data_IF_026437174016
#
_entry.id   IF_026437174016
#
_cell.length_a   1.000
_cell.length_b   1.000
_cell.length_c   1.000
_cell.angle_alpha   90.00
_cell.angle_beta   90.00
_cell.angle_gamma   90.00
#
_symmetry.space_group_name_H-M   'P 1'
#
loop_
_entity.id
_entity.type
_entity.pdbx_description
1 polymer ?
#
# COMPACT_ATOMS: atom_id res chain seq x y z
N UNK A 1 -12.81 -23.38 -8.64
CA UNK A 1 -13.30 -22.38 -9.36
C UNK A 1 -12.21 -22.81 -10.68
N UNK A 2 -12.89 -22.16 -11.92
CA UNK A 2 -12.41 -22.39 -13.30
C UNK A 2 -11.23 -21.07 -13.02
N UNK A 3 -10.61 -21.42 -14.17
CA UNK A 3 -9.38 -20.07 -14.39
C UNK A 3 -9.86 -18.93 -15.31
N UNK A 4 -10.75 -19.39 -15.61
CA UNK A 4 -11.51 -18.19 -16.14
C UNK A 4 -12.73 -16.81 -15.79
N UNK A 5 -13.49 -18.12 -14.76
CA UNK A 5 -14.34 -17.12 -13.85
C UNK A 5 -13.27 -16.30 -12.88
N UNK A 6 -12.05 -16.66 -12.49
CA UNK A 6 -10.86 -16.05 -11.41
C UNK A 6 -10.70 -14.78 -12.10
N UNK A 7 -10.23 -14.72 -14.04
CA UNK A 7 -9.91 -13.74 -14.85
C UNK A 7 -11.05 -12.59 -14.52
N UNK A 8 -12.25 -13.14 -15.26
CA UNK A 8 -13.93 -12.16 -15.36
C UNK A 8 -13.96 -11.97 -13.94
N UNK A 9 -13.79 -12.38 -12.40
CA UNK A 9 -14.25 -12.27 -11.29
C UNK A 9 -12.78 -10.49 -10.79
N UNK A 10 -11.69 -10.58 -11.22
CA UNK A 10 -10.64 -9.93 -11.12
C UNK A 10 -10.74 -8.60 -11.82
N UNK A 11 -10.96 -8.51 -13.37
CA UNK A 11 -11.00 -7.48 -14.24
C UNK A 11 -12.58 -7.20 -13.55
N UNK A 12 -13.43 -7.68 -13.49
CA UNK A 12 -15.26 -7.21 -12.54
C UNK A 12 -14.63 -6.61 -11.17
N UNK A 13 -13.23 -6.68 -10.54
CA UNK A 13 -12.82 -6.12 -8.90
C UNK A 13 -12.57 -4.99 -9.66
N UNK A 14 -11.43 -5.12 -10.57
CA UNK A 14 -10.61 -3.66 -11.22
C UNK A 14 -11.43 -2.58 -11.85
N UNK A 15 -12.07 -2.95 -12.48
CA UNK A 15 -12.89 -1.68 -13.21
C UNK A 15 -14.45 -1.29 -12.47
N UNK A 16 -15.24 -2.02 -11.79
CA UNK A 16 -16.55 -1.98 -11.45
C UNK A 16 -16.18 -1.51 -9.94
N UNK A 17 -15.29 -2.26 -9.24
CA UNK A 17 -14.58 -2.35 -7.57
C UNK A 17 -13.73 -0.83 -7.74
N UNK A 18 -12.79 -0.30 -8.45
CA UNK A 18 -12.37 0.43 -8.29
C UNK A 18 -12.67 2.28 -8.75
N UNK A 19 -14.06 1.95 -9.69
CA UNK A 19 -15.10 2.83 -9.75
C UNK A 19 -15.98 3.42 -8.79
N UNK A 20 -16.45 2.25 -7.73
CA UNK A 20 -17.10 2.38 -6.63
C UNK A 20 -16.15 3.18 -5.77
N UNK A 21 -14.72 2.50 -5.18
CA UNK A 21 -13.85 2.98 -4.46
C UNK A 21 -13.51 4.68 -4.37
N UNK A 22 -13.56 4.95 -5.81
CA UNK A 22 -13.59 6.45 -6.20
C UNK A 22 -14.12 6.99 -6.11
N UNK A 23 -15.50 7.01 -6.45
CA UNK A 23 -16.71 7.61 -6.17
C UNK A 23 -17.33 7.78 -4.68
N UNK A 24 -16.98 6.69 -4.01
CA UNK A 24 -17.17 6.94 -2.64
C UNK A 24 -16.46 7.57 -1.88
N UNK A 25 -15.37 7.54 -2.05
CA UNK A 25 -13.69 7.92 -1.94
C UNK A 25 -13.94 9.72 -1.82
N UNK A 26 -14.61 10.31 -2.98
CA UNK A 26 -15.01 11.51 -3.54
C UNK A 26 -16.44 11.85 -2.49
N UNK A 27 -16.67 11.46 -1.74
CA UNK A 27 -17.83 11.89 -0.81
C UNK A 27 -17.45 11.66 0.38
N UNK A 28 -16.22 11.50 0.74
CA UNK A 28 -15.60 11.58 2.06
C UNK A 28 -15.70 12.56 2.43
N UNK A 29 -15.69 13.50 3.70
CA UNK A 29 -15.01 14.92 3.87
C UNK A 29 -13.97 14.73 5.03
N UNK A 30 -12.78 15.16 4.22
CA UNK A 30 -11.69 15.10 4.86
C UNK A 30 -10.68 16.08 5.66
N UNK A 31 -9.94 15.52 6.76
CA UNK A 31 -9.46 16.41 7.30
C UNK A 31 -7.74 15.87 7.06
N UNK A 32 -7.16 16.70 6.81
CA UNK A 32 -5.48 16.26 6.77
C UNK A 32 -5.00 16.47 7.61
N UNK A 33 -3.86 16.06 8.63
CA UNK A 33 -3.40 16.44 9.47
C UNK A 33 -2.13 16.02 9.48
N UNK A 34 -0.85 16.92 9.47
CA UNK A 34 0.34 16.96 9.62
C UNK A 34 0.88 16.99 8.02
N UNK A 35 0.16 17.52 6.77
CA UNK A 35 0.82 17.85 5.74
C UNK A 35 1.74 18.33 5.61
N UNK A 36 2.20 19.36 6.17
CA UNK A 36 3.70 20.35 6.44
C UNK A 36 5.19 18.63 6.46
N UNK A 37 4.65 18.04 7.29
CA UNK A 37 5.46 16.62 7.35
C UNK A 37 6.12 15.98 5.67
N UNK A 38 5.05 15.97 5.05
CA UNK A 38 4.94 15.22 3.71
C UNK A 38 5.89 16.34 3.07
N UNK A 39 5.71 17.81 3.11
CA UNK A 39 6.91 18.77 2.38
C UNK A 39 7.78 19.05 2.65
N UNK A 40 7.99 18.32 3.70
CA UNK A 40 9.38 19.21 4.95
C UNK A 40 10.25 17.58 4.03
N UNK A 41 9.81 15.93 4.10
CA UNK A 41 10.21 14.93 3.32
C UNK A 41 10.65 15.08 2.29
N UNK A 42 9.69 15.13 1.24
CA UNK A 42 9.99 15.40 -0.33
C UNK A 42 11.09 16.61 -0.70
N UNK A 43 11.06 17.48 0.02
CA UNK A 43 12.61 18.82 -0.22
C UNK A 43 13.62 18.09 0.36
N UNK A 44 13.74 17.07 1.41
CA UNK A 44 14.74 16.74 2.12
C UNK A 44 15.24 15.69 1.77
N UNK A 45 14.62 14.62 0.96
CA UNK A 45 14.87 13.43 0.89
C UNK A 45 14.61 12.93 -1.17
N UNK A 46 15.43 12.63 -1.44
CA UNK A 46 15.47 12.18 -2.71
C UNK A 46 14.03 11.00 -2.72
N UNK A 47 13.92 10.53 -1.90
CA UNK A 47 12.77 9.01 -1.28
C UNK A 47 12.26 9.17 -0.29
N UNK A 48 10.63 8.37 -0.28
CA UNK A 48 10.14 8.57 0.97
C UNK A 48 9.71 7.05 1.17
N UNK A 49 9.41 6.70 2.35
CA UNK A 49 8.84 5.60 2.94
C UNK A 49 8.02 5.69 3.62
N UNK A 50 6.67 5.67 2.80
CA UNK A 50 5.18 5.38 3.89
C UNK A 50 5.11 4.45 4.56
N UNK A 51 4.20 4.35 5.86
CA UNK A 51 3.94 2.91 6.92
C UNK A 51 2.89 3.48 6.72
N UNK A 52 2.09 2.25 6.39
CA UNK A 52 0.74 2.00 6.92
C UNK A 52 -0.15 1.08 7.19
N UNK A 53 -1.33 0.72 8.05
CA UNK A 53 -1.68 -0.64 8.63
C UNK A 53 -2.38 -1.06 7.32
N UNK A 54 -2.31 -2.28 7.30
CA UNK A 54 -3.10 -3.05 6.18
C UNK A 54 -4.55 -3.27 5.91
N UNK A 55 -5.13 -2.67 6.92
CA UNK A 55 -6.31 -2.52 7.34
C UNK A 55 -6.70 -1.25 6.71
N UNK A 56 -5.71 -0.28 6.53
CA UNK A 56 -6.18 1.50 6.11
C UNK A 56 -5.22 1.93 4.60
N UNK A 57 -5.50 0.61 3.90
CA UNK A 57 -4.77 1.18 2.72
C UNK A 57 -5.80 1.64 1.68
N UNK A 58 -7.24 1.21 1.69
CA UNK A 58 -8.30 1.41 0.64
C UNK A 58 -8.12 3.11 0.38
N UNK A 59 -8.48 4.01 1.30
CA UNK A 59 -8.64 5.38 0.90
C UNK A 59 -7.21 6.02 0.42
N UNK A 60 -6.18 5.49 1.53
CA UNK A 60 -4.50 5.89 0.89
C UNK A 60 -4.56 5.77 -0.56
N UNK A 61 -4.92 4.75 -1.34
CA UNK A 61 -5.22 4.72 -2.55
C UNK A 61 -5.47 5.89 -3.41
N UNK A 62 -6.68 6.51 -3.22
CA UNK A 62 -7.32 7.57 -3.80
C UNK A 62 -6.38 8.85 -3.20
N UNK A 63 -5.96 8.82 -1.93
CA UNK A 63 -4.85 9.94 -1.91
C UNK A 63 -3.58 10.17 -2.39
N UNK A 64 -2.95 8.68 -2.88
CA UNK A 64 -2.00 9.11 -3.62
C UNK A 64 -2.32 8.61 -5.23
N UNK A 65 -3.61 8.46 -5.98
CA UNK A 65 -3.82 8.30 -7.16
C UNK A 65 -2.63 9.05 -8.06
N UNK A 66 -2.32 8.21 -9.23
CA UNK A 66 -1.49 9.10 -10.00
C UNK A 66 -0.37 9.49 -9.55
N UNK A 67 0.29 9.03 -8.60
CA UNK A 67 1.27 9.69 -7.64
C UNK A 67 2.57 9.29 -8.53
N UNK A 68 2.22 7.99 -8.93
CA UNK A 68 3.41 6.84 -9.49
C UNK A 68 4.44 6.37 -8.76
N UNK A 69 4.01 6.66 -7.10
CA UNK A 69 4.20 5.93 -6.05
C UNK A 69 4.60 4.41 -6.26
N UNK A 70 5.06 3.56 -5.35
CA UNK A 70 5.26 2.18 -5.61
C UNK A 70 5.02 1.85 -4.49
N UNK A 71 4.39 0.47 -4.00
CA UNK A 71 3.74 -0.24 -2.85
C UNK A 71 3.99 -1.30 -3.04
N UNK A 72 4.72 -1.97 -1.68
CA UNK A 72 5.31 -3.61 -2.22
C UNK A 72 3.62 -4.26 -1.36
N UNK A 73 3.58 -5.31 -2.58
CA UNK A 73 2.40 -6.14 -2.18
C UNK A 73 2.96 -7.45 -2.63
N UNK A 74 2.69 -8.38 -1.73
CA UNK A 74 2.59 -9.80 -1.84
C UNK A 74 2.11 -10.52 -3.19
N UNK A 75 2.98 -11.72 -3.41
CA UNK A 75 2.15 -12.46 -4.53
C UNK A 75 0.94 -13.41 -4.43
N UNK A 76 0.68 -13.04 -3.48
CA UNK A 76 -0.44 -13.85 -2.90
C UNK A 76 -1.58 -13.46 -4.12
N UNK A 77 -2.67 -14.47 -4.00
CA UNK A 77 -4.00 -14.04 -4.57
C UNK A 77 -4.72 -12.88 -4.46
N UNK A 78 -4.86 -12.53 -2.77
CA UNK A 78 -5.24 -11.35 -2.56
C UNK A 78 -4.52 -9.85 -2.76
N UNK A 79 -3.24 -10.24 -2.89
CA UNK A 79 -2.10 -9.31 -3.39
C UNK A 79 -2.11 -9.21 -4.72
N UNK A 80 -2.61 -10.04 -5.85
CA UNK A 80 -2.80 -9.97 -7.00
C UNK A 80 -4.02 -8.62 -7.20
N UNK A 81 -5.27 -8.92 -6.60
CA UNK A 81 -6.49 -7.91 -6.51
C UNK A 81 -6.13 -6.56 -6.07
N UNK A 82 -5.23 -6.95 -4.86
CA UNK A 82 -4.70 -5.57 -4.41
C UNK A 82 -3.88 -4.64 -5.53
N UNK A 83 -2.56 -5.55 -6.03
CA UNK A 83 -2.30 -5.24 -7.27
C UNK A 83 -2.94 -4.33 -8.50
N UNK A 84 -3.47 -4.94 -8.83
CA UNK A 84 -4.66 -4.31 -10.07
C UNK A 84 -5.32 -3.44 -9.79
N UNK A 85 -6.21 -2.87 -8.48
CA UNK A 85 -6.47 -2.06 -7.63
C UNK A 85 -6.03 -1.08 -7.76
N UNK A 86 -4.30 -0.83 -7.29
CA UNK A 86 -3.61 -0.05 -7.06
C UNK A 86 -2.97 0.55 -8.46
N UNK A 87 -2.64 0.04 -9.02
CA UNK A 87 -2.25 -0.02 -10.69
C UNK A 87 -3.33 0.96 -11.20
N UNK A 88 -4.77 0.89 -11.00
CA UNK A 88 -6.04 1.16 -11.46
C UNK A 88 -5.74 2.63 -11.20
N UNK A 89 -5.27 3.05 -9.86
CA UNK A 89 -5.09 4.36 -9.23
C UNK A 89 -3.98 5.02 -9.76
N UNK A 90 -3.37 4.44 -10.45
CA UNK A 90 -2.19 5.11 -10.79
C UNK A 90 -0.89 4.69 -10.08
N UNK A 91 -0.50 3.59 -9.39
CA UNK A 91 0.07 3.20 -8.16
C UNK A 91 1.19 2.17 -8.53
N UNK A 92 2.41 1.97 -8.62
CA UNK A 92 3.06 0.90 -8.92
C UNK A 92 3.19 -0.08 -8.52
N UNK A 93 2.76 -0.91 -8.49
CA UNK A 93 3.19 -2.29 -7.45
C UNK A 93 4.16 -2.99 -7.58
N UNK A 94 4.84 -3.18 -6.14
CA UNK A 94 6.41 -3.78 -6.31
C UNK A 94 6.21 -5.25 -6.09
N UNK A 95 6.37 -6.04 -6.55
CA UNK A 95 5.66 -8.24 -6.15
C UNK A 95 7.12 -8.15 -5.37
N UNK A 96 6.86 -8.82 -4.15
CA UNK A 96 7.82 -9.42 -3.48
C UNK A 96 7.20 -10.62 -2.02
N UNK A 97 8.04 -11.08 -1.73
CA UNK A 97 7.31 -12.55 -0.73
C UNK A 97 8.16 -12.15 0.68
N UNK A 98 7.43 -12.71 1.59
CA UNK A 98 7.88 -12.84 3.09
C UNK A 98 8.56 -14.06 3.05
N UNK A 99 8.33 -15.14 2.22
CA UNK A 99 8.42 -16.22 2.68
C UNK A 99 10.06 -17.07 1.85
N UNK A 100 10.61 -17.79 2.19
CA UNK A 100 12.17 -18.12 2.05
C UNK A 100 11.88 -19.06 0.32
N UNK A 101 13.05 -18.65 -0.19
CA UNK A 101 12.95 -19.21 -1.82
C UNK A 101 12.03 -18.72 -2.64
N UNK A 102 11.70 -17.59 -2.87
CA UNK A 102 11.60 -16.38 -3.78
C UNK A 102 12.05 -14.64 -3.22
N UNK A 103 12.64 -14.44 -4.39
CA UNK A 103 13.07 -12.42 -4.21
C UNK A 103 12.19 -12.03 -2.54
N UNK A 104 13.33 -11.33 -2.18
CA UNK A 104 12.69 -10.83 -1.01
C UNK A 104 12.40 -9.26 -1.29
N UNK A 105 11.16 -9.24 -0.64
CA UNK A 105 10.37 -7.70 -0.49
C UNK A 105 11.40 -6.78 -0.17
N UNK A 106 12.36 -7.27 0.65
CA UNK A 106 13.27 -5.89 1.23
C UNK A 106 14.02 -5.83 -0.18
N UNK A 107 14.70 -6.68 -0.46
CA UNK A 107 15.86 -6.19 -2.01
C UNK A 107 15.08 -5.69 -3.15
N UNK A 108 13.77 -6.16 -3.25
CA UNK A 108 13.07 -5.33 -4.34
C UNK A 108 12.98 -3.82 -4.17
N UNK A 109 12.65 -3.21 -3.18
CA UNK A 109 11.85 -1.61 -2.53
C UNK A 109 13.16 -1.15 -2.14
N UNK A 110 14.50 -1.59 -1.74
CA UNK A 110 15.55 -1.04 -1.78
C UNK A 110 16.33 -0.73 -2.61
N UNK A 111 16.37 -1.85 -4.43
CA UNK A 111 16.92 -1.46 -5.24
C UNK A 111 15.72 -0.42 -6.03
N UNK A 112 14.58 -0.24 -5.39
CA UNK A 112 13.51 0.85 -6.03
C UNK A 112 13.93 2.03 -5.87
N UNK A 113 13.90 1.94 -4.37
CA UNK A 113 14.61 3.56 -3.36
C UNK A 113 15.45 3.99 -4.00
N UNK A 114 16.71 3.34 -4.44
CA UNK A 114 17.69 4.05 -5.34
C UNK A 114 17.52 5.01 -6.47
N UNK A 115 16.52 4.88 -7.42
CA UNK A 115 16.10 5.85 -8.31
C UNK A 115 14.89 7.32 -8.08
N UNK A 116 14.63 6.90 -6.12
CA UNK A 116 13.99 7.88 -5.90
C UNK A 116 12.24 7.69 -5.72
N UNK A 117 11.60 8.64 -5.07
CA UNK A 117 10.42 8.43 -5.08
C UNK A 117 9.30 8.04 -4.16
N UNK A 118 8.15 8.02 -4.47
CA UNK A 118 7.13 7.67 -3.24
C UNK A 118 7.00 5.91 -3.17
N UNK A 119 7.24 6.21 -2.19
CA UNK A 119 7.14 4.15 -1.30
C UNK A 119 6.48 4.09 -0.41
N UNK A 120 5.68 2.71 -0.41
CA UNK A 120 4.32 2.65 0.20
C UNK A 120 4.59 1.05 0.99
N UNK A 121 4.28 0.59 2.29
CA UNK A 121 4.76 -0.51 3.19
C UNK A 121 3.57 -0.73 3.89
N UNK A 122 2.64 -1.91 4.01
CA UNK A 122 2.42 -2.47 5.31
C UNK A 122 3.06 -3.10 6.14
N UNK A 123 3.61 -2.84 7.22
CA UNK A 123 4.40 -3.21 7.85
C UNK A 123 4.02 -4.11 9.16
N UNK A 124 2.85 -4.42 8.94
CA UNK A 124 2.17 -5.48 9.87
C UNK A 124 2.08 -6.91 8.91
N UNK A 125 1.90 -6.72 7.38
CA UNK A 125 2.05 -7.43 6.57
C UNK A 125 1.06 -8.25 6.35
N UNK A 126 0.85 -9.50 5.27
CA UNK A 126 -0.43 -10.00 5.02
C UNK A 126 -0.96 -11.26 6.14
N UNK A 127 0.09 -11.62 6.60
CA UNK A 127 -0.49 -12.26 8.01
C UNK A 127 -0.42 -12.18 8.95
N UNK A 128 -0.46 -10.89 9.31
CA UNK A 128 -0.09 -10.28 10.94
C UNK A 128 1.04 -10.23 11.53
N UNK A 129 0.52 -10.35 12.79
CA UNK A 129 -0.18 -9.98 13.56
C UNK A 129 -0.92 -8.53 13.50
N UNK A 130 -1.96 -7.52 13.25
CA UNK A 130 -2.39 -6.33 12.84
C UNK A 130 -1.73 -5.27 13.77
N UNK A 131 -1.30 -4.37 13.66
CA UNK A 131 -1.03 -3.20 13.87
C UNK A 131 0.61 -3.26 15.01
N UNK A 132 1.02 -4.88 14.46
CA UNK A 132 2.88 -4.89 14.76
C UNK A 132 3.55 -4.96 13.66
N UNK A 133 4.99 -4.02 14.13
CA UNK A 133 5.43 -3.35 12.79
C UNK A 133 6.57 -4.81 12.47
N UNK A 134 6.96 -5.09 11.45
CA UNK A 134 8.03 -6.03 11.20
C UNK A 134 9.40 -5.30 11.02
N UNK A 135 10.48 -6.26 11.01
CA UNK A 135 11.28 -5.37 11.07
C UNK A 135 12.19 -5.61 9.94
N UNK A 136 11.41 -5.54 8.82
CA UNK A 136 11.85 -5.27 7.17
C UNK A 136 11.70 -3.68 6.78
N UNK A 137 10.93 -3.13 7.54
CA UNK A 137 10.67 -1.83 7.09
C UNK A 137 11.71 -1.08 8.01
N UNK A 138 12.41 -1.47 8.93
CA UNK A 138 13.76 -0.98 9.73
C UNK A 138 14.98 -1.51 9.01
N UNK A 139 15.12 -2.60 8.53
CA UNK A 139 16.23 -2.90 7.91
C UNK A 139 15.79 -2.02 6.34
N UNK A 140 15.06 -1.52 5.62
CA UNK A 140 14.89 -1.10 4.41
C UNK A 140 15.43 0.36 4.86
N UNK A 141 15.10 1.37 5.89
CA UNK A 141 15.20 2.43 6.14
C UNK A 141 16.89 2.35 6.79
N UNK A 142 17.61 1.38 7.02
CA UNK A 142 18.63 1.91 7.60
C UNK A 142 19.62 1.30 6.63
N UNK A 143 19.34 0.37 5.23
CA UNK A 143 20.10 0.11 4.07
C UNK A 143 20.08 0.98 3.67
N UNK A 144 18.73 2.24 3.32
CA UNK A 144 18.91 3.18 2.06
C UNK A 144 19.09 4.45 3.28
N UNK A 145 18.70 4.64 3.79
CA UNK A 145 18.84 6.26 4.65
C UNK A 145 17.85 6.79 4.85
N UNK A 146 16.95 6.37 4.26
CA UNK A 146 15.39 6.65 4.15
C UNK A 146 14.27 7.05 4.85
N UNK A 147 13.87 8.25 5.35
CA UNK A 147 12.90 8.52 6.33
C UNK A 147 11.39 7.05 6.58
N UNK A 148 11.12 6.71 7.35
CA UNK A 148 9.82 6.48 7.50
C UNK A 148 8.82 7.19 7.77
N UNK A 149 7.71 7.56 7.07
CA UNK A 149 6.78 8.60 7.74
C UNK A 149 5.72 7.40 8.22
N UNK A 150 5.13 7.60 8.94
CA UNK A 150 4.18 6.72 9.33
C UNK A 150 2.75 7.70 8.80
N UNK A 151 1.89 6.98 8.14
CA UNK A 151 0.86 7.51 8.01
C UNK A 151 -0.74 6.94 8.25
N UNK A 152 -1.85 7.13 8.20
CA UNK A 152 -2.82 6.23 8.98
C UNK A 152 -4.26 7.14 8.44
N UNK A 153 -5.48 6.00 8.46
CA UNK A 153 -6.55 7.12 8.09
C UNK A 153 -7.63 6.81 9.14
N UNK A 154 -8.04 7.79 9.95
CA UNK A 154 -9.01 7.32 11.09
C UNK A 154 -10.59 8.00 10.16
N UNK A 155 -11.55 7.22 10.67
CA UNK A 155 -13.27 7.55 10.43
C UNK A 155 -14.15 7.36 11.71
N UNK A 156 -15.18 8.33 11.48
CA UNK A 156 -15.93 8.52 12.54
C UNK A 156 -17.40 7.13 12.52
N UNK A 157 -17.86 6.74 11.17
CA UNK A 157 -18.37 5.67 10.74
C UNK A 157 -17.56 4.95 9.58
N UNK A 158 -17.33 3.58 10.06
CA UNK A 158 -16.30 2.51 9.02
C UNK A 158 -17.92 1.37 9.41
N UNK A 159 -17.26 0.75 8.72
CA UNK A 159 -17.31 -1.01 8.18
C UNK A 159 -16.17 -1.86 9.10
N UNK A 160 -16.18 -2.64 9.78
CA UNK A 160 -15.28 -3.47 9.71
C UNK A 160 -15.42 -5.29 9.55
N UNK A 161 -14.47 -5.94 8.18
CA UNK A 161 -15.10 -7.09 8.43
C UNK A 161 -14.45 -7.95 9.30
N UNK A 162 -15.46 -9.30 9.72
CA UNK A 162 -14.40 -10.38 10.62
C UNK A 162 -13.19 -10.87 10.24
N UNK A 163 -12.10 -10.07 9.50
CA UNK A 163 -11.07 -10.59 9.16
C UNK A 163 -9.80 -10.34 10.44
N UNK A 164 -8.45 -11.13 10.00
CA UNK A 164 -7.82 -10.84 11.24
C UNK A 164 -6.91 -9.83 11.52
N UNK A 165 -7.07 -8.87 10.76
CA UNK A 165 -6.72 -6.94 10.61
C UNK A 165 -8.13 -5.99 11.05
N UNK A 166 -9.31 -6.70 10.90
CA UNK A 166 -10.89 -5.94 10.96
C UNK A 166 -10.37 -5.03 10.16
N UNK A 167 -10.37 -5.23 8.50
CA UNK A 167 -10.55 -4.55 7.46
C UNK A 167 -11.49 -3.59 7.44
#
# INVERSE_FOLDING_TARGET
MSKLREKILLFLISKIGVKVLYLLSKTYRVKIIGEYINARVIRDYHAVLYAFWHQRFLYLLYCFKNSKGRVLISYSRDGEMAAKVAEAFGILPIRGSSSRGRVSSTREIVEAIKNGGIFGIAPDGPKGPACKVKPGIIQIAKQTGIPIVPITVGAKRKWSFNSWDKF
#
